data_IF_003962739232
#
_entry.id   IF_003962739232
#
_cell.length_a   1.000
_cell.length_b   1.000
_cell.length_c   1.000
_cell.angle_alpha   90.00
_cell.angle_beta   90.00
_cell.angle_gamma   90.00
#
_symmetry.space_group_name_H-M   'P 1'
#
loop_
_entity.id
_entity.type
_entity.pdbx_description
1 polymer ?
#
# COMPACT_ATOMS: atom_id res chain seq x y z
N UNK A 1 9.20 13.31 2.94
CA UNK A 1 10.48 12.47 2.86
C UNK A 1 10.19 11.84 4.39
N UNK A 2 10.91 11.19 4.23
CA UNK A 2 10.98 9.99 5.61
C UNK A 2 12.31 9.34 5.79
N UNK A 3 13.13 9.00 6.49
CA UNK A 3 13.82 7.75 6.67
C UNK A 3 13.63 6.23 6.92
N UNK A 4 14.36 5.88 5.56
CA UNK A 4 14.32 4.29 5.72
C UNK A 4 14.91 3.46 6.58
N UNK A 5 14.91 2.85 7.46
CA UNK A 5 15.36 2.03 8.26
C UNK A 5 16.12 0.43 7.45
N UNK A 6 15.90 0.40 6.64
CA UNK A 6 16.31 -1.00 5.43
C UNK A 6 17.43 -0.23 4.55
N UNK A 7 17.63 1.00 4.40
CA UNK A 7 18.70 1.59 3.45
C UNK A 7 19.66 2.36 4.80
N UNK A 8 19.51 2.19 5.80
CA UNK A 8 20.98 2.91 6.58
C UNK A 8 20.39 3.98 7.06
N UNK A 9 19.05 4.46 7.52
CA UNK A 9 18.03 5.35 7.18
C UNK A 9 18.18 6.64 6.75
N UNK A 10 18.68 6.40 5.23
CA UNK A 10 18.56 7.51 3.82
C UNK A 10 17.05 7.80 4.03
N UNK A 11 17.13 8.86 2.86
CA UNK A 11 15.61 9.74 3.22
C UNK A 11 15.26 9.44 1.86
N UNK A 12 14.15 8.99 1.64
CA UNK A 12 13.15 8.52 0.52
C UNK A 12 11.95 9.26 0.67
N UNK A 13 11.24 9.75 -0.63
CA UNK A 13 10.43 10.75 -0.69
C UNK A 13 9.29 10.01 -2.20
N UNK A 14 7.95 10.29 -1.62
CA UNK A 14 7.27 9.96 -2.85
C UNK A 14 6.68 11.09 -3.78
N UNK A 15 6.43 10.53 -5.19
CA UNK A 15 6.34 11.69 -6.14
C UNK A 15 4.74 11.01 -6.82
N UNK A 16 3.82 11.93 -6.80
CA UNK A 16 2.07 11.31 -7.07
C UNK A 16 2.51 12.00 -8.98
N UNK A 17 2.52 10.62 -9.36
CA UNK A 17 2.66 11.14 -10.94
C UNK A 17 1.36 10.51 -11.67
N UNK A 18 0.67 11.15 -12.54
CA UNK A 18 -0.27 10.54 -14.11
C UNK A 18 0.61 10.73 -15.26
N UNK A 19 0.21 9.12 -15.86
CA UNK A 19 0.49 8.20 -16.91
C UNK A 19 -0.34 8.95 -17.85
N UNK A 20 -1.78 9.47 -17.30
CA UNK A 20 -3.08 9.68 -18.47
C UNK A 20 -3.06 10.85 -18.85
N UNK A 21 -2.77 10.89 -19.89
CA UNK A 21 -3.16 12.69 -20.75
C UNK A 21 -4.30 13.47 -20.42
N UNK A 22 -4.42 14.37 -19.93
CA UNK A 22 -5.56 14.89 -19.19
C UNK A 22 -6.07 14.57 -18.05
N UNK A 23 -5.87 13.96 -17.06
CA UNK A 23 -5.70 13.21 -15.54
C UNK A 23 -5.81 14.01 -14.73
N UNK A 24 -6.47 14.78 -14.03
CA UNK A 24 -6.19 16.02 -12.85
C UNK A 24 -5.29 15.17 -11.55
N UNK A 25 -5.77 13.46 -11.48
CA UNK A 25 -5.20 13.02 -10.39
C UNK A 25 -4.13 11.41 -10.57
N UNK A 26 -3.07 11.62 -9.85
CA UNK A 26 -2.36 10.69 -9.85
C UNK A 26 -2.68 8.99 -9.69
N UNK A 27 -2.70 8.29 -11.02
CA UNK A 27 -2.94 6.89 -11.29
C UNK A 27 -1.53 5.96 -10.83
N UNK A 28 -0.55 6.62 -10.43
CA UNK A 28 0.84 5.95 -9.72
C UNK A 28 1.39 7.12 -8.98
N UNK A 29 2.32 6.57 -7.94
CA UNK A 29 3.14 7.05 -7.22
C UNK A 29 4.77 6.24 -7.58
N UNK A 30 6.08 7.18 -7.45
CA UNK A 30 7.20 6.74 -7.47
C UNK A 30 7.63 6.88 -5.87
N UNK A 31 8.92 5.94 -5.76
CA UNK A 31 9.44 6.22 -4.69
C UNK A 31 10.73 6.31 -4.84
N UNK A 32 11.62 7.76 -4.29
CA UNK A 32 12.74 8.09 -4.55
C UNK A 32 13.30 8.03 -3.50
N UNK A 33 14.70 7.71 -3.62
CA UNK A 33 15.98 7.35 -2.55
C UNK A 33 17.07 8.42 -3.06
N UNK A 34 17.57 9.18 -1.88
CA UNK A 34 18.92 9.70 -2.05
C UNK A 34 20.08 9.32 -1.87
N UNK A 35 20.88 8.70 -3.23
CA UNK A 35 22.34 7.84 -2.92
C UNK A 35 23.13 9.34 -3.71
N UNK A 36 24.00 9.40 -2.87
CA UNK A 36 25.18 10.45 -2.74
C UNK A 36 24.89 11.68 -3.11
N UNK A 37 23.92 11.79 -2.40
CA UNK A 37 23.11 13.62 -3.04
C UNK A 37 22.49 13.70 -3.79
N UNK A 38 22.31 12.60 -4.85
CA UNK A 38 21.12 12.58 -5.83
C UNK A 38 19.88 11.96 -5.57
N UNK A 39 18.55 12.41 -6.17
CA UNK A 39 17.69 11.63 -5.71
C UNK A 39 17.52 10.09 -7.09
N UNK A 40 16.84 9.30 -6.89
CA UNK A 40 17.09 7.73 -7.35
C UNK A 40 15.86 7.22 -7.43
N UNK A 41 14.91 7.40 -8.38
CA UNK A 41 13.56 6.26 -8.68
C UNK A 41 13.69 4.94 -8.43
N UNK A 42 13.23 4.70 -7.38
CA UNK A 42 13.72 3.11 -6.55
C UNK A 42 12.61 2.38 -7.15
N UNK A 43 11.22 2.79 -6.74
CA UNK A 43 9.94 1.88 -7.53
C UNK A 43 8.57 2.90 -7.38
N UNK A 44 8.11 2.09 -8.75
CA UNK A 44 6.96 3.07 -9.11
C UNK A 44 5.90 1.75 -8.14
N UNK A 45 4.62 2.72 -7.69
CA UNK A 45 3.66 1.81 -6.99
C UNK A 45 1.98 2.25 -8.00
N UNK A 46 1.33 1.34 -8.56
CA UNK A 46 0.50 1.43 -9.33
C UNK A 46 -0.90 0.74 -8.61
N UNK A 47 -2.14 1.45 -9.02
CA UNK A 47 -3.09 0.18 -8.29
C UNK A 47 -3.14 -1.11 -8.90
N UNK A 48 -3.60 -2.07 -7.77
CA UNK A 48 -3.23 -3.52 -8.38
C UNK A 48 -4.81 -3.62 -8.87
N UNK A 49 -5.83 -2.97 -8.52
CA UNK A 49 -7.33 -3.08 -9.41
C UNK A 49 -7.77 -2.13 -10.51
N UNK A 50 -7.66 -2.49 -11.77
CA UNK A 50 -7.42 -1.80 -13.50
C UNK A 50 -8.86 -0.98 -13.18
N UNK A 51 -9.83 -1.07 -12.29
CA UNK A 51 -11.04 -0.75 -12.66
C UNK A 51 -10.86 0.67 -11.07
N UNK A 52 -10.16 0.88 -10.34
CA UNK A 52 -10.07 1.91 -9.43
C UNK A 52 -8.11 2.39 -9.70
N UNK A 53 -8.00 3.39 -10.69
CA UNK A 53 -6.93 3.18 -10.75
C UNK A 53 -6.13 4.66 -10.60
N UNK A 54 -7.07 5.28 -9.73
CA UNK A 54 -6.78 6.64 -8.72
C UNK A 54 -6.05 6.01 -7.98
N UNK A 55 -5.01 7.03 -7.06
CA UNK A 55 -3.93 6.53 -6.24
C UNK A 55 -3.96 7.76 -5.22
N UNK A 56 -4.17 7.88 -3.64
CA UNK A 56 -4.27 8.85 -3.15
C UNK A 56 -4.08 8.85 -2.00
N UNK A 57 -3.32 9.74 -1.24
CA UNK A 57 -3.38 9.85 0.63
C UNK A 57 -2.62 9.02 1.32
N UNK A 58 -1.59 9.10 0.31
CA UNK A 58 0.14 8.54 0.68
C UNK A 58 -0.02 8.89 2.31
N UNK A 59 0.55 7.72 3.03
CA UNK A 59 1.27 8.17 4.75
C UNK A 59 2.49 7.45 4.70
N UNK A 60 3.60 7.40 4.69
CA UNK A 60 4.42 6.74 5.22
C UNK A 60 4.65 6.41 6.23
N UNK A 61 5.13 4.99 6.48
CA UNK A 61 5.23 4.26 8.10
C UNK A 61 6.35 3.19 8.02
N UNK A 62 7.01 2.82 9.16
CA UNK A 62 8.41 2.04 9.27
C UNK A 62 8.14 0.76 10.68
N UNK A 63 7.89 -0.49 10.16
CA UNK A 63 7.60 -1.13 11.09
C UNK A 63 9.16 -2.23 11.23
N UNK A 64 9.72 -3.30 12.06
CA UNK A 64 10.52 -3.77 11.93
C UNK A 64 11.45 -3.69 11.07
N UNK A 65 11.90 -2.52 11.43
CA UNK A 65 13.66 -2.19 9.88
C UNK A 65 13.01 -1.86 8.60
N UNK A 66 11.36 -2.17 8.30
CA UNK A 66 11.30 -1.87 6.91
C UNK A 66 10.29 -0.77 6.59
N UNK A 67 10.40 -0.14 5.36
CA UNK A 67 9.24 0.92 5.70
C UNK A 67 8.32 0.92 4.51
N UNK A 68 7.23 1.58 4.46
CA UNK A 68 5.66 1.30 4.33
C UNK A 68 5.01 2.35 3.66
N UNK A 69 4.35 2.09 2.92
CA UNK A 69 3.27 3.85 2.07
C UNK A 69 1.53 2.44 2.18
N UNK A 70 1.11 3.47 3.29
CA UNK A 70 -0.36 3.26 2.91
C UNK A 70 -0.86 4.13 2.12
N UNK A 71 -1.89 3.70 1.27
CA UNK A 71 -2.81 4.67 0.67
C UNK A 71 -4.14 4.39 0.10
N UNK A 72 -4.91 4.85 -0.48
CA UNK A 72 -6.38 4.65 -1.11
C UNK A 72 -6.17 4.88 -2.32
N UNK A 73 -6.98 3.99 -2.92
CA UNK A 73 -7.93 3.65 -4.53
C UNK A 73 -8.88 3.96 -4.99
N UNK A 74 -9.54 4.35 -6.00
CA UNK A 74 -10.47 4.59 -6.31
C UNK A 74 -10.63 4.71 -7.82
N UNK A 75 -12.15 4.58 -8.68
CA UNK A 75 -12.40 5.35 -9.65
C UNK A 75 -12.16 6.33 -10.25
N UNK A 76 -11.95 6.71 -11.19
CA UNK A 76 -11.53 8.01 -11.19
C UNK A 76 -13.04 7.91 -12.71
N UNK A 77 -13.83 9.11 -12.80
CA UNK A 77 -14.65 9.90 -13.71
C UNK A 77 -13.56 9.63 -15.03
N UNK A 78 -13.76 10.40 -16.34
CA UNK A 78 -13.62 10.68 -17.55
C UNK A 78 -12.83 12.05 -17.25
N UNK A 79 -12.26 12.73 -16.35
CA UNK A 79 -10.83 13.25 -16.59
C UNK A 79 -10.40 13.22 -14.90
N UNK A 80 -10.35 11.70 -14.45
CA UNK A 80 -9.58 11.39 -13.92
C UNK A 80 -10.03 11.92 -11.85
N UNK A 81 -11.48 12.47 -11.94
CA UNK A 81 -11.59 13.09 -10.92
C UNK A 81 -11.81 11.69 -10.03
N UNK A 82 -11.72 11.73 -8.90
CA UNK A 82 -12.01 10.84 -8.32
C UNK A 82 -13.46 10.24 -7.94
N UNK A 83 -13.82 8.91 -7.73
CA UNK A 83 -15.39 8.55 -7.63
C UNK A 83 -15.45 8.26 -6.48
N UNK A 84 -16.06 9.09 -5.58
CA UNK A 84 -16.85 8.16 -4.03
C UNK A 84 -18.16 7.77 -4.06
N UNK A 85 -17.96 6.32 -4.33
CA UNK A 85 -19.63 5.46 -4.31
C UNK A 85 -19.37 3.91 -4.11
N UNK A 86 -18.41 3.91 -2.26
CA UNK A 86 -18.31 3.19 -1.77
C UNK A 86 -17.20 2.04 -2.23
N UNK A 87 -16.48 2.33 -3.29
CA UNK A 87 -16.09 1.13 -4.21
C UNK A 87 -14.23 1.82 -3.62
N UNK A 88 -14.37 2.66 -2.87
CA UNK A 88 -12.34 2.68 -2.29
C UNK A 88 -11.95 1.85 -1.69
N UNK A 89 -10.54 1.46 -1.66
CA UNK A 89 -9.98 0.25 -1.32
C UNK A 89 -8.79 1.01 -0.60
N UNK A 90 -8.41 0.58 0.70
CA UNK A 90 -7.12 1.12 1.33
C UNK A 90 -6.48 -0.29 1.50
N UNK A 91 -4.64 0.36 1.01
CA UNK A 91 -3.98 -0.27 0.38
C UNK A 91 -3.08 0.10 1.55
N UNK A 92 -1.83 -1.12 1.42
CA UNK A 92 -0.04 -0.23 1.77
C UNK A 92 0.53 -1.55 0.68
N UNK A 93 1.45 -0.42 0.52
CA UNK A 93 3.24 -1.08 0.08
C UNK A 93 4.02 -1.38 0.64
N UNK A 94 5.13 -2.21 0.60
CA UNK A 94 6.44 -1.83 0.78
C UNK A 94 7.18 -0.91 0.20
N UNK A 95 8.26 0.09 0.37
CA UNK A 95 9.57 0.34 0.14
C UNK A 95 10.31 -0.27 -0.62
N UNK A 96 10.56 -1.73 -0.34
CA UNK A 96 11.82 -2.36 -0.14
C UNK A 96 11.72 -2.78 -1.52
N UNK A 97 12.85 -2.99 -2.66
CA UNK A 97 12.98 -2.97 -3.86
C UNK A 97 13.53 -4.72 -3.96
N UNK A 98 14.36 -5.33 -2.82
CA UNK A 98 14.68 -6.38 -2.90
C UNK A 98 13.75 -7.32 -2.63
N UNK A 99 14.10 -9.04 -3.30
CA UNK A 99 13.38 -10.04 -3.58
C UNK A 99 12.67 -10.94 -2.43
N UNK A 100 11.69 -10.68 -2.39
CA UNK A 100 10.63 -10.78 -1.22
C UNK A 100 10.57 -9.65 -0.01
N UNK A 101 10.53 -8.39 -0.73
CA UNK A 101 10.15 -7.23 -0.61
C UNK A 101 8.84 -6.57 -0.95
N UNK A 102 8.59 -7.01 -2.07
CA UNK A 102 7.98 -6.34 -2.59
C UNK A 102 5.78 -6.98 -2.13
N UNK A 103 5.82 -6.48 -0.30
CA UNK A 103 4.69 -6.50 -0.25
C UNK A 103 3.39 -5.48 -1.15
N UNK A 104 2.30 -6.01 -1.66
CA UNK A 104 1.08 -5.08 -1.30
C UNK A 104 -0.19 -5.85 -1.38
N UNK A 105 -0.95 -5.19 -0.34
CA UNK A 105 -1.60 -5.57 0.58
C UNK A 105 -3.03 -4.87 0.69
N UNK A 106 -4.01 -5.25 0.59
CA UNK A 106 -4.96 -4.19 0.88
C UNK A 106 -5.41 -4.88 2.54
N UNK A 107 -5.81 -3.44 2.94
CA UNK A 107 -6.30 -3.53 4.48
C UNK A 107 -8.21 -3.18 4.34
N UNK A 108 -8.56 -2.40 3.89
CA UNK A 108 -10.06 -1.85 3.98
C UNK A 108 -10.62 -3.87 3.54
N UNK A 109 -11.87 -3.90 3.13
CA UNK A 109 -12.68 -5.15 3.38
C UNK A 109 -13.34 -5.31 2.25
N UNK A 110 -13.22 -6.35 1.71
CA UNK A 110 -13.79 -7.15 0.39
C UNK A 110 -14.51 -6.08 -0.42
N UNK A 111 -15.81 -5.03 0.03
CA UNK A 111 -16.56 -4.67 -0.29
C UNK A 111 -16.01 -3.27 0.19
N UNK A 112 -14.48 -2.89 -0.25
CA UNK A 112 -14.31 -1.64 -0.06
C UNK A 112 -14.56 -1.08 1.09
N UNK A 113 -15.04 0.47 1.27
CA UNK A 113 -15.66 1.27 2.20
C UNK A 113 -16.96 0.94 2.15
N UNK A 114 -17.46 0.34 1.92
CA UNK A 114 -19.23 -0.01 1.87
C UNK A 114 -19.89 1.07 1.98
N UNK A 115 -20.48 2.47 1.22
CA UNK A 115 -21.54 3.38 1.40
C UNK A 115 -20.44 4.64 1.42
N UNK A 116 -19.21 4.52 1.56
CA UNK A 116 -18.18 5.60 1.83
C UNK A 116 -18.44 6.16 0.55
N UNK A 117 -19.11 8.06 0.97
CA UNK A 117 -18.75 8.91 -0.23
C UNK A 117 -17.42 10.07 0.11
N UNK A 118 -16.63 9.75 0.88
CA UNK A 118 -15.17 10.15 1.79
C UNK A 118 -14.13 9.07 0.89
N UNK A 119 -13.19 10.22 0.18
CA UNK A 119 -11.58 9.74 0.61
C UNK A 119 -11.50 8.71 1.59
N UNK A 120 -11.25 7.74 2.15
CA UNK A 120 -10.48 6.91 3.16
C UNK A 120 -8.90 8.01 2.97
N UNK A 121 -8.98 8.07 4.24
CA UNK A 121 -7.41 8.99 4.37
C UNK A 121 -6.57 7.95 5.50
N UNK A 122 -5.80 7.34 4.91
CA UNK A 122 -5.07 6.08 5.63
C UNK A 122 -4.07 6.45 6.61
N UNK A 123 -4.18 6.43 7.51
CA UNK A 123 -3.24 6.95 9.01
C UNK A 123 -2.25 5.53 9.83
N UNK A 124 -2.03 5.29 9.23
CA UNK A 124 -0.72 4.15 10.17
C UNK A 124 -0.43 4.72 11.52
N UNK A 125 -0.77 3.19 12.57
CA UNK A 125 -0.52 3.48 13.66
C UNK A 125 0.82 2.55 14.35
N UNK A 126 1.53 2.94 14.72
CA UNK A 126 2.46 1.60 14.76
C UNK A 126 3.25 1.37 16.42
N UNK A 127 2.51 0.66 16.95
CA UNK A 127 3.06 -0.45 17.93
C UNK A 127 4.48 -1.09 18.12
N UNK A 128 4.62 -1.38 19.45
CA UNK A 128 6.34 -2.42 19.36
C UNK A 128 5.97 -3.76 18.82
N UNK A 129 4.81 -4.67 19.01
CA UNK A 129 4.78 -5.82 18.14
C UNK A 129 3.60 -5.46 16.92
N UNK A 130 2.66 -4.59 16.48
CA UNK A 130 1.93 -4.49 15.19
C UNK A 130 1.91 -3.31 14.57
N UNK A 131 1.56 -3.20 13.49
CA UNK A 131 1.10 -1.89 13.04
C UNK A 131 -0.06 -1.99 12.25
N UNK A 132 -1.05 -1.36 12.68
CA UNK A 132 -2.48 -0.68 12.32
C UNK A 132 -2.49 0.21 11.05
N UNK A 133 -3.38 0.10 10.53
CA UNK A 133 -4.19 1.66 9.68
C UNK A 133 -5.32 1.51 10.03
N UNK A 134 -5.89 3.17 10.19
CA UNK A 134 -6.87 4.13 10.49
C UNK A 134 -7.40 4.43 9.31
N UNK A 135 -8.60 4.39 9.28
CA UNK A 135 -9.12 5.34 8.04
C UNK A 135 -10.51 5.82 8.49
N UNK A 136 -11.19 7.08 7.51
CA UNK A 136 -12.46 7.24 7.69
C UNK A 136 -13.21 6.99 6.74
N UNK A 137 -14.46 6.76 6.84
CA UNK A 137 -15.78 6.27 5.99
C UNK A 137 -16.95 7.45 6.57
N UNK A 138 -17.84 7.88 5.46
CA UNK A 138 -18.86 8.88 5.97
C UNK A 138 -19.99 7.97 4.40
N UNK A 139 -20.94 7.17 5.29
CA UNK A 139 -22.01 6.98 4.43
C UNK A 139 -22.81 7.94 3.63
N UNK A 140 -22.97 9.09 3.75
CA UNK A 140 -23.49 10.33 2.82
C UNK A 140 -21.89 11.34 2.94
N UNK A 141 -22.15 12.22 1.93
CA UNK A 141 -21.30 13.04 1.90
C UNK A 141 -21.34 14.53 2.88
N UNK A 142 -20.48 14.65 3.58
CA UNK A 142 -20.73 15.62 4.48
C UNK A 142 -21.24 15.12 6.25
N UNK A 143 -21.33 13.76 6.20
CA UNK A 143 -21.86 12.55 6.85
C UNK A 143 -20.89 12.93 8.04
N UNK A 144 -21.37 12.60 9.67
CA UNK A 144 -20.38 11.97 10.52
C UNK A 144 -19.64 11.23 10.13
N UNK A 145 -17.84 11.03 10.18
CA UNK A 145 -17.09 10.42 9.62
C UNK A 145 -17.18 9.25 10.90
N UNK A 146 -17.02 7.66 10.54
CA UNK A 146 -16.80 6.60 10.83
C UNK A 146 -15.40 6.14 10.82
N UNK A 147 -14.40 6.04 12.00
CA UNK A 147 -13.31 5.55 11.98
C UNK A 147 -13.55 4.06 11.83
N UNK A 148 -12.35 3.80 11.34
CA UNK A 148 -12.08 1.91 11.31
C UNK A 148 -10.70 1.95 11.54
N UNK A 149 -10.27 0.90 11.98
CA UNK A 149 -9.06 0.29 12.25
C UNK A 149 -9.05 -1.26 11.65
N UNK A 150 -7.96 -1.06 10.79
CA UNK A 150 -7.47 -2.75 10.41
C UNK A 150 -6.14 -2.91 10.76
N UNK A 151 -5.27 -4.25 11.23
CA UNK A 151 -4.59 -4.76 10.98
C UNK A 151 -3.33 -4.99 9.81
N UNK A 152 -2.60 -4.21 9.54
CA UNK A 152 -1.54 -4.99 8.64
C UNK A 152 -1.04 -6.01 8.34
N UNK A 153 -1.25 -7.07 9.44
CA UNK A 153 -0.37 -8.35 9.41
C UNK A 153 0.64 -8.08 9.13
N UNK A 154 1.68 -7.27 9.85
CA UNK A 154 2.68 -7.36 9.82
C UNK A 154 3.50 -7.56 11.24
N UNK A 155 2.33 -7.55 12.22
CA UNK A 155 2.86 -8.40 13.75
C UNK A 155 3.28 -9.59 13.80
N UNK A 156 4.24 -10.35 14.75
CA UNK A 156 4.14 -11.55 15.10
C UNK A 156 3.24 -12.47 15.06
N UNK A 157 3.23 -13.42 14.14
CA UNK A 157 2.58 -14.46 13.91
C UNK A 157 0.99 -14.52 12.55
N UNK A 158 0.89 -13.89 11.33
CA UNK A 158 1.05 -15.06 10.50
C UNK A 158 2.08 -15.70 10.25
N UNK A 159 2.67 -17.02 10.45
CA UNK A 159 3.49 -18.08 10.09
C UNK A 159 3.67 -17.95 8.53
N UNK A 160 3.68 -17.44 7.95
CA UNK A 160 5.10 -17.46 6.80
C UNK A 160 5.06 -18.96 6.57
N UNK A 161 4.45 -20.20 6.94
CA UNK A 161 5.06 -21.41 5.95
C UNK A 161 4.94 -21.17 4.59
N UNK A 162 6.07 -20.78 4.40
CA UNK A 162 6.98 -20.93 2.75
C UNK A 162 6.34 -22.60 2.71
N UNK A 163 5.91 -22.81 1.64
CA UNK A 163 5.30 -24.19 1.05
C UNK A 163 6.71 -24.83 1.03
N UNK A 164 7.38 -25.39 1.53
CA UNK A 164 8.37 -26.51 1.10
C UNK A 164 7.25 -27.21 0.46
N UNK A 165 8.43 -27.03 -0.78
CA UNK A 165 8.07 -27.97 -1.75
C UNK A 165 8.80 -28.95 -1.72
N UNK A 166 8.89 -30.09 -1.17
CA UNK A 166 9.93 -31.48 -0.65
C UNK A 166 8.70 -32.37 -1.05
N UNK A 167 8.86 -32.49 -2.58
CA UNK A 167 8.42 -33.90 -3.27
C UNK A 167 9.69 -33.85 -4.49
N UNK A 168 10.87 -34.39 -4.62
CA UNK A 168 11.62 -34.81 -5.63
C UNK A 168 11.66 -36.20 -4.75
N UNK A 169 10.88 -36.93 -5.97
CA UNK A 169 10.42 -38.61 -6.05
C UNK A 169 12.03 -39.14 -5.90
N UNK A 170 12.61 -39.60 -4.65
CA UNK A 170 13.60 -40.58 -4.51
C UNK A 170 13.74 -41.15 -5.63
N UNK A 171 14.60 -41.47 -6.62
CA UNK A 171 15.12 -42.59 -7.38
C UNK A 171 16.31 -43.64 -6.29
N UNK A 172 15.25 -44.59 -6.18
CA UNK A 172 16.33 -45.74 -5.86
C UNK A 172 14.95 -46.68 -5.98
N UNK A 173 15.52 -47.94 -6.77
CA UNK A 173 14.75 -48.72 -7.06
C UNK A 173 15.48 -49.70 -7.87
N UNK A 174 16.56 -50.43 -7.70
CA UNK A 174 17.66 -50.93 -8.03
C UNK A 174 17.05 -52.59 -7.17
N UNK A 175 16.48 -53.65 -7.65
CA UNK A 175 16.60 -54.87 -7.94
C UNK A 175 15.58 -55.71 -8.37
#
# INVERSE_FOLDING_TARGET
MFRAPQYNNELIFMVAETTIDNNLTANQFSIYRQLNGQWTKIKTVVSPVPDLPIVIGQQPFSFNGQSYISFSISKGDSKGVPIYDGNQQVWFSSVGIEKGDDLLRRVSSDQGTTNSRKVPDPEPFVTQDNAFIYYTTSEVAGGVPTIHRTDTGLGADTGLVMPVISDFPSLTGTE
#
